data_IF_176998113190
#
_entry.id   IF_176998113190
#
_cell.length_a   1.000
_cell.length_b   1.000
_cell.length_c   1.000
_cell.angle_alpha   90.00
_cell.angle_beta   90.00
_cell.angle_gamma   90.00
#
_symmetry.space_group_name_H-M   'P 1'
#
loop_
_entity.id
_entity.type
_entity.pdbx_description
1 polymer ?
#
# COMPACT_ATOMS: atom_id res chain seq x y z
N UNK A 1 0.87 12.09 51.57
CA UNK A 1 0.63 11.06 50.38
C UNK A 1 -0.44 11.79 49.47
N UNK A 2 -1.70 11.74 50.06
CA UNK A 2 -3.06 13.12 48.66
C UNK A 2 -2.62 13.96 48.34
N UNK A 3 -2.22 14.90 48.38
CA UNK A 3 -1.49 16.19 48.09
C UNK A 3 -0.24 15.76 47.10
N UNK A 4 -0.29 14.59 47.03
CA UNK A 4 1.38 14.83 45.72
C UNK A 4 0.86 14.23 44.54
N UNK A 5 -0.54 13.41 44.55
CA UNK A 5 -1.49 13.10 43.23
C UNK A 5 -2.67 14.02 42.91
N UNK A 6 -2.60 15.29 43.78
CA UNK A 6 -3.52 16.19 43.32
C UNK A 6 -3.57 16.98 41.75
N UNK A 7 -1.44 17.67 42.27
CA UNK A 7 -0.95 18.39 41.37
C UNK A 7 -1.39 17.81 39.43
N UNK A 8 -0.32 16.39 39.74
CA UNK A 8 -0.72 15.67 38.41
C UNK A 8 -1.94 15.41 37.75
N UNK A 9 -3.08 15.53 38.81
CA UNK A 9 -4.36 15.07 38.05
C UNK A 9 -4.95 16.15 37.79
N UNK A 10 -4.75 17.94 38.02
CA UNK A 10 -5.15 18.92 37.81
C UNK A 10 -4.20 19.04 36.29
N UNK A 11 -3.02 18.77 36.30
CA UNK A 11 -2.21 19.43 34.93
C UNK A 11 -2.75 18.47 33.63
N UNK A 12 -3.17 17.23 34.07
CA UNK A 12 -4.19 16.48 33.18
C UNK A 12 -4.84 16.71 32.65
N UNK A 13 -6.08 17.11 33.60
CA UNK A 13 -7.70 17.83 33.47
C UNK A 13 -7.33 19.13 32.48
N UNK A 14 -6.43 20.23 32.99
CA UNK A 14 -6.30 21.35 32.12
C UNK A 14 -5.45 20.92 31.03
N UNK A 15 -4.82 19.87 30.88
CA UNK A 15 -4.14 19.24 29.57
C UNK A 15 -5.50 18.71 28.39
N UNK A 16 -6.50 18.12 29.03
CA UNK A 16 -7.29 17.64 28.39
C UNK A 16 -8.24 18.57 27.78
N UNK A 17 -8.52 19.49 28.70
CA UNK A 17 -9.55 20.48 28.36
C UNK A 17 -9.16 21.35 27.06
N UNK A 18 -7.61 21.29 27.26
CA UNK A 18 -6.95 22.44 26.60
C UNK A 18 -6.94 21.77 25.14
N UNK A 19 -6.50 19.91 24.60
CA UNK A 19 -7.11 19.49 23.82
C UNK A 19 -8.74 19.51 23.47
N UNK A 20 -9.66 19.17 24.00
CA UNK A 20 -10.87 19.32 23.54
C UNK A 20 -11.66 20.63 23.09
N UNK A 21 -10.62 22.19 23.64
CA UNK A 21 -11.08 23.14 23.17
C UNK A 21 -9.99 23.93 22.08
N UNK A 22 -9.34 23.21 21.54
CA UNK A 22 -8.64 23.04 20.03
C UNK A 22 -9.44 22.73 19.14
N UNK A 23 -9.39 23.56 17.90
CA UNK A 23 -9.96 22.51 16.84
C UNK A 23 -9.62 22.02 16.14
N UNK A 24 -10.25 20.83 15.67
CA UNK A 24 -9.98 19.59 14.77
C UNK A 24 -9.40 19.91 14.02
N UNK A 25 -8.17 19.24 13.58
CA UNK A 25 -7.17 19.25 11.69
C UNK A 25 -8.34 18.69 11.09
N UNK A 26 -8.86 17.93 11.47
CA UNK A 26 -10.17 17.39 10.18
C UNK A 26 -11.53 17.08 10.94
N UNK A 27 -12.79 16.71 9.77
CA UNK A 27 -14.17 16.54 10.04
C UNK A 27 -14.69 15.26 9.73
N UNK A 28 -13.87 14.30 11.03
CA UNK A 28 -14.02 12.72 10.85
C UNK A 28 -15.31 12.78 10.20
N UNK A 29 -15.81 10.78 9.86
CA UNK A 29 -17.10 10.87 9.87
C UNK A 29 -16.84 9.22 10.47
N UNK A 30 -17.73 8.21 10.92
CA UNK A 30 -17.94 7.55 11.56
C UNK A 30 -17.66 6.36 10.27
N UNK A 31 -16.56 5.61 10.18
CA UNK A 31 -16.28 3.73 10.19
C UNK A 31 -16.95 2.57 10.79
N UNK A 32 -17.71 2.27 10.26
CA UNK A 32 -18.51 0.53 10.59
C UNK A 32 -17.18 -0.56 10.16
N UNK A 33 -16.70 -0.61 10.65
CA UNK A 33 -15.66 -1.68 10.46
C UNK A 33 -15.99 -2.95 10.53
N UNK A 34 -15.97 -3.98 9.06
CA UNK A 34 -16.37 -5.31 9.63
C UNK A 34 -15.67 -6.12 10.53
N UNK A 35 -16.08 -7.18 11.04
CA UNK A 35 -15.35 -8.44 11.41
C UNK A 35 -14.70 -9.07 11.33
N UNK A 36 -13.17 -9.27 11.17
CA UNK A 36 -12.24 -9.72 10.55
C UNK A 36 -12.41 -11.27 10.36
N UNK A 37 -12.06 -11.89 9.43
CA UNK A 37 -12.04 -13.41 9.61
C UNK A 37 -10.90 -13.85 10.28
N UNK A 38 -11.35 -14.98 10.95
CA UNK A 38 -10.91 -15.82 12.22
C UNK A 38 -9.29 -16.18 11.92
N UNK A 39 -8.36 -16.16 12.18
CA UNK A 39 -6.98 -16.95 11.84
C UNK A 39 -7.56 -18.22 12.24
N UNK A 40 -7.64 -19.04 11.23
CA UNK A 40 -8.12 -20.44 11.52
C UNK A 40 -8.29 -20.93 9.86
N UNK A 41 -8.47 -22.52 9.67
CA UNK A 41 -8.19 -22.99 8.87
C UNK A 41 -7.32 -22.85 7.88
N UNK A 42 -7.29 -22.53 6.67
CA UNK A 42 -6.73 -22.04 5.48
C UNK A 42 -5.64 -20.39 6.38
N UNK A 43 -6.13 -19.79 6.86
CA UNK A 43 -5.82 -18.38 7.48
C UNK A 43 -5.11 -18.74 8.84
N UNK A 44 -4.84 -20.13 9.06
CA UNK A 44 -4.56 -20.44 10.49
C UNK A 44 -2.56 -20.05 10.48
N UNK A 45 -2.64 -19.74 11.87
CA UNK A 45 -1.47 -18.77 11.72
C UNK A 45 -0.20 -19.85 11.63
N UNK A 46 1.43 -19.69 10.82
CA UNK A 46 2.32 -20.23 10.40
C UNK A 46 3.64 -19.52 10.64
N UNK A 47 4.47 -20.22 10.26
CA UNK A 47 6.09 -19.53 10.19
C UNK A 47 6.59 -19.46 9.22
N UNK A 48 6.13 -19.58 7.51
CA UNK A 48 6.54 -20.08 6.47
C UNK A 48 7.41 -19.17 5.46
N UNK A 49 7.03 -17.90 6.15
CA UNK A 49 7.76 -16.74 5.58
C UNK A 49 9.31 -16.12 6.50
N UNK A 50 9.55 -17.15 7.49
CA UNK A 50 10.85 -17.59 8.26
C UNK A 50 11.90 -17.82 7.46
N UNK A 51 11.63 -18.71 6.45
CA UNK A 51 12.28 -19.43 5.27
C UNK A 51 12.75 -18.38 4.34
N UNK A 52 12.54 -17.23 4.37
CA UNK A 52 12.66 -15.96 3.27
C UNK A 52 14.30 -15.45 3.26
N UNK A 53 14.45 -15.95 2.10
CA UNK A 53 16.12 -14.96 1.84
C UNK A 53 16.07 -13.82 1.73
N UNK A 54 16.84 -12.94 2.32
CA UNK A 54 16.96 -11.92 2.43
C UNK A 54 18.53 -10.95 1.83
N UNK A 55 17.72 -10.04 1.35
CA UNK A 55 18.81 -9.33 0.48
C UNK A 55 18.56 -7.75 1.20
N UNK A 56 19.59 -7.56 1.60
CA UNK A 56 20.14 -6.13 2.32
C UNK A 56 20.16 -5.22 1.63
N UNK A 57 19.55 -4.03 1.67
CA UNK A 57 19.83 -2.82 0.73
C UNK A 57 21.09 -1.99 1.54
N UNK A 58 21.32 -1.44 0.45
CA UNK A 58 22.84 -0.45 1.18
C UNK A 58 23.05 0.20 2.05
N UNK A 59 23.79 0.79 2.82
CA UNK A 59 23.89 1.33 4.34
C UNK A 59 23.40 2.53 4.34
N UNK A 60 22.36 2.62 5.36
CA UNK A 60 21.41 3.85 5.46
C UNK A 60 20.41 3.88 4.44
N UNK A 61 20.29 2.79 3.44
CA UNK A 61 18.80 2.56 2.68
C UNK A 61 17.67 1.97 3.22
N UNK A 62 16.47 1.95 3.28
CA UNK A 62 16.05 1.51 3.87
C UNK A 62 13.83 2.08 3.07
N UNK A 63 13.26 1.02 3.36
CA UNK A 63 11.68 0.86 2.97
C UNK A 63 11.68 0.90 1.18
N UNK A 64 12.33 -0.39 0.82
CA UNK A 64 12.31 -0.76 -0.64
C UNK A 64 10.66 -1.60 -0.79
N UNK A 65 9.99 -0.43 -0.61
CA UNK A 65 8.60 -0.68 -0.91
C UNK A 65 7.96 -1.58 -1.64
N UNK A 66 8.41 -1.20 -3.18
CA UNK A 66 7.82 -2.90 -3.98
C UNK A 66 9.45 -2.76 -4.68
N UNK A 67 9.21 -3.72 -5.91
CA UNK A 67 10.20 -4.89 -6.63
C UNK A 67 9.96 -5.11 -8.01
N UNK A 68 10.25 -4.37 -9.24
CA UNK A 68 10.52 -4.85 -10.02
C UNK A 68 11.59 -5.20 -10.67
N UNK A 69 11.25 -6.63 -11.63
CA UNK A 69 12.36 -6.92 -11.91
C UNK A 69 12.77 -7.03 -13.81
N UNK A 70 13.75 -6.43 -14.24
CA UNK A 70 13.60 -6.24 -15.66
C UNK A 70 14.20 -7.92 -16.85
N UNK A 71 14.30 -7.67 -17.97
CA UNK A 71 14.49 -8.41 -18.90
C UNK A 71 15.72 -9.39 -18.69
N UNK A 72 16.62 -8.96 -18.32
CA UNK A 72 18.19 -9.50 -17.78
C UNK A 72 18.19 -10.05 -16.08
N UNK A 73 16.92 -9.55 -15.72
CA UNK A 73 16.92 -10.40 -14.23
C UNK A 73 17.60 -9.66 -13.05
N UNK A 74 17.64 -8.25 -13.76
CA UNK A 74 17.87 -7.04 -12.45
C UNK A 74 16.82 -6.96 -11.63
N UNK A 75 16.85 -6.78 -10.41
CA UNK A 75 16.02 -6.18 -9.46
C UNK A 75 15.91 -4.74 -8.93
N UNK A 76 14.94 -3.92 -8.87
CA UNK A 76 14.53 -2.63 -8.90
C UNK A 76 13.73 -2.06 -7.81
N UNK A 77 14.15 -1.45 -7.06
CA UNK A 77 13.69 -0.39 -5.68
C UNK A 77 13.39 0.61 -5.51
N UNK A 78 12.72 0.94 -4.92
CA UNK A 78 12.86 2.34 -4.32
C UNK A 78 12.76 2.59 -2.92
N UNK A 79 13.56 3.51 -2.56
CA UNK A 79 13.62 3.84 -0.98
C UNK A 79 12.89 5.43 -0.51
N UNK A 80 13.08 4.78 0.62
CA UNK A 80 12.17 5.80 1.76
C UNK A 80 13.18 7.61 1.65
N UNK A 81 14.30 8.01 0.86
CA UNK A 81 15.25 8.99 0.51
C UNK A 81 14.27 9.34 -1.06
N UNK A 82 13.60 8.66 -1.76
CA UNK A 82 13.50 8.54 -3.42
C UNK A 82 14.54 8.25 -3.98
N UNK A 83 15.28 7.47 -3.81
CA UNK A 83 16.53 6.82 -4.73
C UNK A 83 15.92 5.41 -5.23
N UNK A 84 15.87 5.76 -6.81
CA UNK A 84 16.02 4.00 -7.18
C UNK A 84 17.31 3.45 -7.27
N UNK A 85 17.03 2.18 -7.36
CA UNK A 85 18.58 1.21 -6.70
C UNK A 85 17.99 0.29 -7.50
N UNK A 86 19.32 -0.02 -8.28
CA UNK A 86 19.59 -1.24 -8.94
C UNK A 86 20.34 -2.88 -8.73
N UNK A 87 19.87 -3.71 -8.52
CA UNK A 87 20.60 -5.17 -8.40
C UNK A 87 20.70 -5.99 -9.66
N UNK A 88 21.52 -5.95 -10.30
CA UNK A 88 21.51 -7.02 -11.29
C UNK A 88 22.47 -8.56 -10.73
N UNK A 89 22.04 -9.71 -11.45
CA UNK A 89 22.58 -10.87 -10.89
C UNK A 89 24.04 -10.52 -10.59
N UNK A 90 24.91 -11.27 -9.44
CA UNK A 90 25.89 -11.17 -8.87
C UNK A 90 26.26 -10.23 -8.63
N UNK A 91 25.98 -8.65 -9.25
CA UNK A 91 26.23 -7.71 -8.67
C UNK A 91 26.06 -7.13 -7.22
N UNK A 92 26.65 -6.13 -6.81
CA UNK A 92 26.16 -4.57 -5.74
C UNK A 92 25.02 -3.57 -5.96
N UNK A 93 24.03 -3.71 -5.13
CA UNK A 93 23.46 -2.84 -5.37
C UNK A 93 24.02 -1.58 -6.35
N UNK A 94 23.23 -0.55 -6.25
CA UNK A 94 23.73 0.98 -7.23
C UNK A 94 22.64 1.24 -7.08
N UNK A 95 22.83 2.60 -6.61
CA UNK A 95 22.29 3.83 -7.31
C UNK A 95 21.67 4.51 -8.61
N UNK A 96 20.44 4.38 -9.41
CA UNK A 96 20.63 4.67 -10.89
C UNK A 96 20.08 6.25 -10.72
N UNK A 97 19.01 6.89 -9.90
CA UNK A 97 18.54 8.27 -10.17
C UNK A 97 17.98 8.39 -8.58
N UNK A 98 17.29 9.56 -8.29
CA UNK A 98 16.28 9.77 -7.42
C UNK A 98 15.47 10.89 -8.22
N UNK A 99 13.90 10.23 -7.38
CA UNK A 99 12.89 10.74 -8.17
C UNK A 99 12.34 12.44 -6.90
N UNK A 100 13.15 12.52 -6.16
CA UNK A 100 12.69 13.84 -4.99
C UNK A 100 11.55 13.89 -4.62
N UNK A 101 10.59 12.43 -4.76
CA UNK A 101 9.79 12.24 -3.81
C UNK A 101 9.66 11.12 -2.99
N UNK A 102 8.99 9.79 -2.93
CA UNK A 102 8.88 8.80 -2.52
C UNK A 102 8.31 7.74 -3.44
N UNK A 103 9.02 6.95 -4.06
CA UNK A 103 8.35 5.95 -4.71
C UNK A 103 7.78 4.92 -4.12
N UNK A 104 6.81 4.05 -4.52
CA UNK A 104 6.39 3.09 -4.08
C UNK A 104 5.81 1.98 -5.17
N UNK A 105 5.07 1.90 -6.38
CA UNK A 105 4.62 1.21 -6.75
C UNK A 105 5.75 1.34 -8.04
N UNK A 106 6.23 0.11 -8.87
CA UNK A 106 7.41 -0.27 -9.73
C UNK A 106 6.80 -1.05 -10.65
N UNK A 107 6.61 -0.76 -12.24
CA UNK A 107 6.23 -2.01 -13.03
C UNK A 107 7.09 -1.50 -14.41
N UNK A 108 7.64 -2.42 -15.20
CA UNK A 108 8.42 -1.83 -16.57
C UNK A 108 7.40 -2.34 -17.58
N UNK A 109 7.69 -1.33 -18.37
CA UNK A 109 6.99 -1.45 -19.67
C UNK A 109 7.08 -2.42 -20.98
N UNK A 110 7.32 -2.33 -21.49
CA UNK A 110 7.00 -2.99 -22.80
C UNK A 110 8.48 -2.60 -23.59
N UNK A 111 8.74 -1.16 -23.38
CA UNK A 111 10.44 -0.46 -23.90
C UNK A 111 11.28 -0.67 -22.78
N UNK A 112 11.03 -1.26 -21.62
CA UNK A 112 11.53 -1.50 -20.59
C UNK A 112 12.22 -0.04 -20.29
N UNK A 113 11.31 0.77 -20.09
CA UNK A 113 11.12 1.91 -19.04
C UNK A 113 10.48 1.51 -17.45
N UNK A 114 10.95 1.95 -16.79
CA UNK A 114 10.38 1.82 -15.13
C UNK A 114 9.41 2.94 -15.23
N UNK A 115 8.09 2.15 -14.63
CA UNK A 115 7.14 2.99 -14.61
C UNK A 115 6.85 3.19 -13.18
N UNK A 116 6.85 4.26 -12.13
CA UNK A 116 7.28 4.38 -10.95
C UNK A 116 5.99 4.77 -10.59
N UNK A 117 4.70 4.70 -9.39
CA UNK A 117 4.34 5.33 -8.76
C UNK A 117 4.92 6.58 -7.44
N UNK A 118 4.72 7.51 -7.62
CA UNK A 118 5.29 8.01 -6.55
C UNK A 118 4.52 8.73 -5.97
N UNK A 119 4.20 8.82 -4.39
CA UNK A 119 3.69 9.41 -3.82
C UNK A 119 3.44 10.69 -3.48
N UNK A 120 4.69 11.21 -4.12
CA UNK A 120 5.00 13.11 -3.92
C UNK A 120 4.69 13.40 -5.95
N UNK A 121 5.39 12.92 -6.61
CA UNK A 121 5.39 13.32 -7.86
C UNK A 121 4.38 12.53 -8.47
N UNK A 122 4.04 11.99 -8.58
CA UNK A 122 2.61 11.30 -9.30
C UNK A 122 3.17 9.92 -9.86
N UNK A 123 2.55 9.69 -10.89
CA UNK A 123 2.99 8.97 -12.12
C UNK A 123 4.21 9.23 -12.67
N UNK A 124 5.38 8.73 -13.01
CA UNK A 124 6.55 8.75 -13.56
C UNK A 124 6.80 7.91 -14.19
N UNK A 125 8.01 7.81 -15.31
CA UNK A 125 8.90 6.95 -16.17
C UNK A 125 10.00 7.23 -16.21
N UNK A 126 10.78 5.90 -16.41
CA UNK A 126 12.93 6.27 -15.86
C UNK A 126 13.14 5.44 -17.14
N UNK A 127 13.89 5.75 -18.06
CA UNK A 127 14.16 5.37 -18.83
C UNK A 127 15.17 4.29 -18.54
N UNK A 128 15.34 3.51 -19.50
CA UNK A 128 17.38 2.67 -19.44
C UNK A 128 18.11 3.69 -18.83
N UNK A 129 17.94 4.66 -19.56
CA UNK A 129 19.74 5.33 -18.96
C UNK A 129 19.10 5.93 -17.97
N UNK A 130 18.50 6.20 -16.76
CA UNK A 130 18.13 6.63 -15.40
C UNK A 130 17.61 8.20 -15.81
N UNK A 131 16.53 8.36 -16.76
CA UNK A 131 16.19 9.63 -17.23
C UNK A 131 14.89 9.73 -16.60
N UNK A 132 14.45 10.47 -15.38
CA UNK A 132 12.90 10.36 -15.10
C UNK A 132 12.30 11.53 -16.11
N UNK A 133 11.14 11.03 -16.55
CA UNK A 133 10.17 12.16 -17.10
C UNK A 133 8.49 12.34 -16.47
N UNK A 134 8.12 13.02 -15.75
CA UNK A 134 6.52 13.04 -15.32
C UNK A 134 5.36 12.38 -16.51
N UNK A 135 4.82 11.02 -16.50
CA UNK A 135 3.58 11.08 -17.33
C UNK A 135 2.17 11.45 -16.92
N UNK A 136 2.09 11.67 -15.30
CA UNK A 136 0.61 12.58 -14.70
C UNK A 136 1.32 12.70 -13.58
N UNK A 137 0.56 14.17 -12.83
CA UNK A 137 0.71 14.49 -11.69
C UNK A 137 -0.44 15.48 -11.29
N UNK A 138 -1.49 15.47 -12.35
CA UNK A 138 -2.82 16.42 -12.01
C UNK A 138 -3.82 15.98 -13.21
N UNK A 139 -5.01 15.77 -12.99
CA UNK A 139 -5.97 15.37 -13.11
C UNK A 139 -7.43 16.53 -12.62
N UNK A 140 -7.78 17.14 -13.71
CA UNK A 140 -8.84 18.13 -13.53
C UNK A 140 -8.04 19.55 -12.88
N UNK A 141 -7.21 19.89 -13.40
CA UNK A 141 -5.63 20.74 -13.06
C UNK A 141 -5.96 20.51 -10.87
N UNK A 142 -6.12 19.70 -10.59
CA UNK A 142 -5.91 19.31 -9.17
C UNK A 142 -4.43 18.51 -9.12
N UNK A 143 -3.76 18.53 -8.48
CA UNK A 143 -2.38 17.66 -8.12
C UNK A 143 -3.07 15.92 -7.99
N UNK A 144 -2.35 15.15 -8.19
CA UNK A 144 -2.59 13.54 -7.67
C UNK A 144 -2.12 13.37 -6.30
N UNK A 145 -2.71 12.91 -5.45
CA UNK A 145 -2.36 12.57 -4.06
C UNK A 145 -1.32 12.53 -3.88
N UNK A 146 -1.68 10.62 -3.47
CA UNK A 146 -0.43 9.58 -2.85
C UNK A 146 -0.65 8.80 -4.15
N UNK A 147 0.22 8.62 -4.86
CA UNK A 147 -0.19 7.96 -6.38
C UNK A 147 0.98 6.89 -5.33
N UNK A 148 0.22 5.17 -5.68
CA UNK A 148 0.91 4.44 -4.94
C UNK A 148 0.87 2.87 -5.32
N UNK A 149 0.69 2.63 -6.09
CA UNK A 149 0.43 1.66 -6.94
C UNK A 149 0.24 1.42 -8.54
N UNK A 150 1.36 0.44 -8.98
CA UNK A 150 1.08 0.34 -10.90
C UNK A 150 0.73 -0.75 -11.14
N UNK A 151 0.12 -0.97 -12.56
CA UNK A 151 0.06 -2.30 -13.15
C UNK A 151 -0.05 -1.89 -15.00
N UNK A 152 0.07 -3.07 -15.43
CA UNK A 152 0.51 -2.42 -16.88
C UNK A 152 -0.55 -3.63 -17.61
N UNK A 153 -1.78 -3.16 -18.36
CA UNK A 153 -2.16 -3.80 -19.52
C UNK A 153 -1.51 -4.58 -20.72
N UNK A 154 -2.08 -5.29 -21.16
CA UNK A 154 -1.66 -6.17 -22.23
C UNK A 154 -1.48 -5.29 -23.60
N UNK A 155 -2.10 -4.26 -23.90
CA UNK A 155 -1.86 -3.10 -24.55
C UNK A 155 -1.33 -1.81 -24.41
N UNK A 156 -0.58 -2.04 -23.14
CA UNK A 156 0.20 -0.86 -22.74
C UNK A 156 -0.86 0.19 -21.84
N UNK A 157 -1.91 0.20 -21.66
CA UNK A 157 -2.09 1.17 -20.85
C UNK A 157 -2.26 0.98 -19.08
N UNK A 158 -1.45 1.82 -18.58
CA UNK A 158 -0.92 2.14 -17.28
C UNK A 158 -2.11 2.26 -16.41
N UNK A 159 -2.61 1.33 -15.52
CA UNK A 159 -3.37 1.84 -14.19
C UNK A 159 -2.84 1.69 -12.45
N UNK A 160 -3.25 2.78 -12.55
CA UNK A 160 -2.61 3.34 -10.96
C UNK A 160 -3.36 3.57 -10.22
N UNK A 161 -3.21 3.93 -9.57
CA UNK A 161 -4.08 4.37 -7.79
C UNK A 161 -3.08 5.13 -7.11
N UNK A 162 -4.14 6.31 -6.89
CA UNK A 162 -4.22 7.05 -6.15
C UNK A 162 -5.11 7.16 -4.65
N UNK A 163 -4.11 6.62 -4.05
CA UNK A 163 -4.52 6.28 -2.42
C UNK A 163 -5.46 7.28 -1.88
N UNK A 164 -5.08 8.32 -1.73
CA UNK A 164 -5.56 9.37 -1.21
C UNK A 164 -5.40 10.82 -1.83
N UNK A 165 -6.28 11.69 -2.61
CA UNK A 165 -6.64 13.03 -2.74
C UNK A 165 -6.96 13.86 -2.09
N UNK A 166 -6.99 13.48 -0.41
CA UNK A 166 -6.78 14.07 0.45
C UNK A 166 -5.68 14.56 1.48
N UNK A 167 -4.98 13.50 2.19
CA UNK A 167 -3.81 14.09 2.17
C UNK A 167 -2.40 13.20 2.09
N UNK A 168 -1.88 13.99 2.41
CA UNK A 168 -0.24 13.35 1.78
C UNK A 168 0.39 12.20 2.64
N UNK A 169 0.72 11.38 2.12
CA UNK A 169 1.17 10.42 3.14
C UNK A 169 1.97 10.39 4.43
N UNK A 170 2.84 11.65 4.44
CA UNK A 170 3.20 11.70 5.80
C UNK A 170 2.02 12.56 6.98
N UNK A 171 0.96 12.67 6.64
CA UNK A 171 -0.06 12.43 7.30
C UNK A 171 -1.21 11.79 7.10
N UNK A 172 -0.95 10.01 6.87
CA UNK A 172 -1.97 9.20 6.99
C UNK A 172 -2.56 8.92 8.24
N UNK A 173 -2.00 8.85 9.19
CA UNK A 173 -2.76 9.21 10.95
C UNK A 173 -3.92 9.80 10.84
N UNK A 174 -4.03 11.27 9.90
CA UNK A 174 -5.14 12.15 9.61
C UNK A 174 -5.65 11.60 8.56
N UNK A 175 -5.71 10.55 7.75
CA UNK A 175 -6.28 10.25 6.39
C UNK A 175 -7.13 9.26 7.26
N UNK A 176 -6.66 8.45 8.25
CA UNK A 176 -7.40 7.11 8.73
C UNK A 176 -8.50 7.57 10.02
N UNK A 177 -8.04 8.45 10.49
CA UNK A 177 -8.92 9.18 11.32
C UNK A 177 -9.93 10.00 10.65
N UNK A 178 -9.99 10.93 9.84
CA UNK A 178 -10.64 11.21 8.77
C UNK A 178 -12.04 9.87 8.48
N UNK A 179 -11.59 9.11 7.35
CA UNK A 179 -12.03 7.94 7.58
C UNK A 179 -13.16 7.81 5.78
N UNK A 180 -12.93 9.40 5.29
CA UNK A 180 -13.47 9.25 4.53
C UNK A 180 -13.09 8.73 3.42
N UNK A 181 -13.42 7.58 2.50
CA UNK A 181 -12.95 6.95 1.10
C UNK A 181 -12.48 8.32 0.32
N UNK A 182 -11.07 8.38 -0.40
CA UNK A 182 -10.96 9.47 -1.20
C UNK A 182 -10.02 9.03 -2.32
N UNK A 183 -9.53 7.29 -2.18
CA UNK A 183 -8.95 7.15 -2.89
C UNK A 183 -9.64 7.00 -4.53
N UNK A 184 -8.72 7.06 -5.58
CA UNK A 184 -8.97 6.90 -7.48
C UNK A 184 -8.03 6.33 -7.93
N UNK A 185 -8.85 5.06 -8.96
CA UNK A 185 -7.97 4.86 -10.16
C UNK A 185 -8.13 4.97 -11.55
N UNK A 186 -7.29 5.29 -11.90
CA UNK A 186 -6.78 5.71 -13.32
C UNK A 186 -6.33 4.93 -14.19
N UNK A 187 -6.55 5.76 -15.48
CA UNK A 187 -5.53 4.71 -16.88
C UNK A 187 -5.08 5.67 -17.22
N UNK A 188 -3.74 5.09 -17.27
CA UNK A 188 -3.07 6.15 -18.62
C UNK A 188 -3.47 5.12 -20.14
N UNK A 189 -3.29 5.90 -21.36
CA UNK A 189 -3.46 5.51 -22.39
C UNK A 189 -2.18 6.09 -22.84
N UNK A 190 -0.91 5.30 -23.69
CA UNK A 190 0.17 5.44 -23.73
C UNK A 190 0.50 5.84 -25.26
N UNK A 191 -0.41 5.81 -25.78
CA UNK A 191 -0.85 6.59 -26.90
C UNK A 191 -0.61 8.11 -27.56
N UNK A 192 -1.54 8.38 -26.60
CA UNK A 192 -2.07 9.80 -26.52
C UNK A 192 -2.13 10.36 -25.11
N UNK A 193 -1.60 10.08 -24.19
CA UNK A 193 -1.19 10.52 -22.87
C UNK A 193 -2.80 10.61 -22.36
N UNK A 194 -3.67 9.94 -22.98
CA UNK A 194 -5.25 10.66 -22.17
C UNK A 194 -5.06 9.47 -20.75
N UNK A 195 -4.90 10.80 -19.86
CA UNK A 195 -5.52 10.12 -17.84
C UNK A 195 -7.24 10.01 -18.33
N UNK A 196 -7.67 9.13 -17.23
CA UNK A 196 -8.86 8.65 -17.15
C UNK A 196 -9.21 8.02 -16.13
N UNK A 197 -10.22 8.75 -14.70
CA UNK A 197 -10.46 8.43 -14.05
C UNK A 197 -11.48 7.43 -14.16
N UNK A 198 -11.43 5.83 -14.04
CA UNK A 198 -12.27 4.75 -13.64
C UNK A 198 -12.93 4.77 -12.80
N UNK A 199 -12.69 4.60 -11.51
CA UNK A 199 -13.54 4.61 -9.87
C UNK A 199 -12.60 5.37 -9.16
N UNK A 200 -13.55 6.02 -7.97
CA UNK A 200 -13.34 6.43 -7.23
C UNK A 200 -13.70 5.83 -5.80
N UNK A 201 -13.70 6.96 -4.60
CA UNK A 201 -14.68 6.79 -3.53
C UNK A 201 -14.00 5.09 -2.87
N UNK A 202 -12.71 4.78 -3.07
CA UNK A 202 -11.85 4.19 -2.43
C UNK A 202 -11.17 4.53 -0.79
N UNK A 203 -11.41 3.68 -0.06
CA UNK A 203 -10.64 3.52 1.57
C UNK A 203 -8.84 3.20 1.37
N UNK A 204 -8.24 4.42 0.94
CA UNK A 204 -7.15 4.51 0.71
C UNK A 204 -6.77 3.24 -0.39
N UNK A 205 -6.47 3.91 -1.68
CA UNK A 205 -6.90 2.66 -2.89
C UNK A 205 -4.71 2.15 -2.67
N UNK A 206 -4.89 1.17 -2.62
CA UNK A 206 -3.20 0.89 -2.54
C UNK A 206 -2.81 0.24 -3.82
N UNK A 207 -2.47 -1.49 -3.44
CA UNK A 207 -2.42 -2.29 -4.70
C UNK A 207 -3.63 -2.12 -6.23
N UNK A 208 -2.62 -2.64 -6.82
CA UNK A 208 -3.26 -2.73 -8.18
C UNK A 208 -3.28 -3.72 -9.31
N UNK A 209 -4.11 -4.51 -9.73
CA UNK A 209 -3.81 -5.91 -10.53
C UNK A 209 -4.82 -5.51 -11.63
N UNK A 210 -4.31 -5.79 -12.56
CA UNK A 210 -5.34 -6.26 -13.70
C UNK A 210 -5.59 -7.44 -14.11
N UNK A 211 -6.57 -7.93 -14.48
CA UNK A 211 -6.95 -9.10 -14.71
C UNK A 211 -6.25 -9.73 -16.23
N UNK A 212 -6.12 -11.42 -15.95
CA UNK A 212 -5.53 -11.72 -17.50
C UNK A 212 -6.17 -11.43 -18.66
N UNK A 213 -7.58 -11.45 -18.25
CA UNK A 213 -8.34 -11.41 -19.59
C UNK A 213 -8.86 -10.15 -20.13
N UNK A 214 -8.15 -8.71 -19.36
CA UNK A 214 -8.41 -7.48 -19.15
C UNK A 214 -9.60 -6.52 -19.22
N UNK A 215 -10.69 -7.74 -18.64
CA UNK A 215 -12.09 -7.58 -18.42
C UNK A 215 -12.61 -7.03 -17.03
N UNK A 216 -11.06 -6.60 -15.67
CA UNK A 216 -11.16 -5.28 -14.61
C UNK A 216 -10.10 -5.72 -14.10
N UNK A 217 -10.02 -4.53 -13.74
CA UNK A 217 -8.54 -4.81 -12.34
C UNK A 217 -8.82 -4.86 -10.82
N UNK A 218 -8.03 -5.19 -9.98
CA UNK A 218 -8.39 -5.46 -8.74
C UNK A 218 -7.93 -3.85 -7.81
N UNK A 219 -8.43 -3.80 -6.67
CA UNK A 219 -8.02 -2.69 -5.95
C UNK A 219 -7.72 -3.15 -4.37
N UNK A 220 -6.86 -3.12 -3.76
CA UNK A 220 -6.88 -3.44 -2.35
C UNK A 220 -7.31 -2.02 -1.60
N UNK A 221 -8.03 -2.12 -1.00
CA UNK A 221 -8.73 -0.80 0.18
C UNK A 221 -8.39 -1.16 1.52
N UNK A 222 -6.57 -0.25 1.84
CA UNK A 222 -6.09 -0.55 2.98
C UNK A 222 -6.94 -0.51 4.42
N UNK A 223 -7.81 0.94 4.49
CA UNK A 223 -8.89 1.31 5.83
C UNK A 223 -9.90 0.28 5.60
N UNK A 224 -10.31 -0.58 4.64
CA UNK A 224 -11.60 -0.81 4.47
C UNK A 224 -11.13 -2.62 4.58
N UNK A 225 -10.28 -3.27 4.76
CA UNK A 225 -9.55 -4.20 4.80
C UNK A 225 -10.44 -4.93 3.53
N UNK A 226 -10.45 -4.78 2.68
CA UNK A 226 -11.37 -5.27 0.97
C UNK A 226 -10.27 -5.53 0.16
N UNK A 227 -10.74 -6.17 -0.79
CA UNK A 227 -10.40 -6.34 -2.17
C UNK A 227 -11.26 -5.85 -2.97
N UNK A 228 -11.65 -4.33 -4.20
CA UNK A 228 -12.47 -4.55 -4.69
C UNK A 228 -11.96 -4.60 -6.15
N UNK A 229 -13.00 -4.75 -6.86
CA UNK A 229 -13.02 -4.97 -8.26
C UNK A 229 -13.56 -3.98 -9.09
N UNK A 230 -12.83 -3.59 -10.25
CA UNK A 230 -13.86 -2.52 -11.17
C UNK A 230 -13.54 -3.26 -12.35
N UNK A 231 -14.66 -3.55 -13.14
CA UNK A 231 -14.94 -3.54 -14.58
C UNK A 231 -14.68 -2.59 -15.53
N UNK A 232 -13.70 -3.08 -16.40
CA UNK A 232 -13.30 -2.50 -17.43
C UNK A 232 -14.11 -2.79 -18.92
N UNK A 233 -14.53 -3.88 -19.21
CA UNK A 233 -15.85 -4.17 -20.04
C UNK A 233 -16.85 -5.48 -19.81
N UNK A 234 -17.55 -5.18 -20.75
CA UNK A 234 -19.17 -6.08 -20.27
C UNK A 234 -19.97 -5.05 -19.82
N UNK A 235 -20.84 -6.05 -19.78
CA UNK A 235 -21.92 -5.26 -19.64
C UNK A 235 -22.10 -4.28 -17.85
N UNK A 236 -21.11 -4.95 -16.85
CA UNK A 236 -20.73 -4.20 -16.31
C UNK A 236 -19.75 -2.89 -16.00
N UNK A 237 -18.69 -2.71 -17.29
CA UNK A 237 -18.10 -1.84 -17.37
C UNK A 237 -18.09 -0.52 -16.68
N UNK A 238 -17.34 -0.23 -15.87
CA UNK A 238 -17.49 1.22 -14.66
C UNK A 238 -17.81 0.93 -13.74
N UNK A 239 -18.29 -0.72 -13.68
CA UNK A 239 -18.69 -0.44 -11.97
C UNK A 239 -17.84 -1.15 -11.03
N UNK A 240 -17.81 -1.15 -9.89
CA UNK A 240 -17.02 -1.47 -9.08
C UNK A 240 -18.09 -2.30 -7.92
N UNK A 241 -17.08 -3.36 -7.47
CA UNK A 241 -17.98 -4.46 -6.47
C UNK A 241 -16.95 -4.73 -5.53
N UNK A 242 -17.27 -5.33 -4.36
CA UNK A 242 -16.49 -6.09 -3.49
C UNK A 242 -16.24 -7.57 -3.95
N UNK A 243 -14.75 -7.72 -4.19
CA UNK A 243 -14.22 -9.25 -4.39
C UNK A 243 -14.13 -9.54 -2.95
N UNK A 244 -13.46 -9.36 -2.22
CA UNK A 244 -13.48 -10.15 -0.71
C UNK A 244 -13.68 -9.06 -0.06
N UNK A 245 -13.64 -9.37 1.24
CA UNK A 245 -13.68 -8.57 2.16
C UNK A 245 -13.14 -8.90 4.03
N UNK A 246 -13.51 -8.13 4.34
CA UNK A 246 -13.08 -8.66 6.41
C UNK A 246 -11.50 -8.90 6.35
N UNK A 247 -10.36 -8.79 5.52
CA UNK A 247 -9.50 -9.11 5.23
C UNK A 247 -9.14 -9.07 6.99
N UNK A 248 -8.26 -10.06 7.43
CA UNK A 248 -7.40 -10.15 8.73
C UNK A 248 -5.98 -9.13 9.46
N UNK A 249 -5.89 -8.48 7.57
CA UNK A 249 -4.97 -7.41 7.84
C UNK A 249 -5.34 -6.07 7.32
N UNK A 250 -4.22 -5.18 6.69
CA UNK A 250 -4.13 -4.09 6.14
C UNK A 250 -3.56 -4.66 4.68
N UNK A 251 -4.75 -4.29 3.44
CA UNK A 251 -3.76 -4.87 2.59
C UNK A 251 -3.25 -3.58 1.65
N UNK A 252 -2.12 -4.04 0.96
CA UNK A 252 -1.29 -3.14 0.25
C UNK A 252 -1.13 -3.76 -1.02
N UNK A 253 -0.13 -4.01 -1.69
CA UNK A 253 0.33 -4.58 -3.08
C UNK A 253 -0.34 -6.07 -3.00
N UNK A 254 -1.15 -5.75 -4.47
CA UNK A 254 -1.98 -7.21 -5.06
C UNK A 254 -0.85 -7.60 -6.54
N UNK A 255 -0.50 -8.62 -6.55
CA UNK A 255 0.17 -9.18 -8.29
C UNK A 255 -0.52 -10.19 -8.68
N UNK A 256 -0.75 -10.51 -10.04
CA UNK A 256 -1.45 -11.27 -10.64
C UNK A 256 -0.37 -12.56 -10.81
N UNK A 257 -0.23 -14.27 -10.37
CA UNK A 257 0.62 -14.92 -11.23
C UNK A 257 0.41 -15.73 -12.46
N UNK A 258 0.88 -16.19 -13.12
CA UNK A 258 0.95 -16.77 -14.06
C UNK A 258 -0.06 -17.63 -14.36
N UNK A 259 -0.66 -18.22 -13.11
CA UNK A 259 -1.71 -19.04 -12.98
C UNK A 259 -3.40 -18.77 -12.67
N UNK A 260 -2.95 -17.47 -13.07
CA UNK A 260 -4.64 -16.46 -12.85
C UNK A 260 -4.84 -16.55 -11.39
N UNK A 261 -3.88 -16.94 -10.47
CA UNK A 261 -4.16 -16.73 -8.77
C UNK A 261 -3.74 -15.00 -9.00
N UNK A 262 -3.86 -14.70 -7.68
CA UNK A 262 -3.37 -13.31 -7.20
C UNK A 262 -2.34 -13.99 -5.80
N UNK A 263 -1.69 -12.69 -5.09
CA UNK A 263 -0.95 -12.71 -4.62
C UNK A 263 -1.40 -11.22 -3.77
N UNK A 264 -1.34 -11.01 -2.37
CA UNK A 264 -1.46 -9.91 -1.75
C UNK A 264 -0.86 -9.63 -0.28
N UNK A 265 0.25 -8.60 -0.68
CA UNK A 265 0.30 -8.88 0.82
C UNK A 265 -0.21 -7.73 2.01
N UNK A 266 -0.03 -7.74 2.77
CA UNK A 266 -0.73 -7.47 4.12
C UNK A 266 0.89 -6.63 5.08
N UNK A 267 0.37 -5.43 5.07
CA UNK A 267 1.44 -4.37 5.67
C UNK A 267 1.50 -4.37 7.19
N UNK A 268 0.18 -5.08 7.98
CA UNK A 268 0.65 -5.79 8.97
C UNK A 268 -1.64 -5.96 9.53
N UNK A 269 -1.11 -6.53 10.71
CA UNK A 269 -2.53 -7.35 11.19
C UNK A 269 -3.50 -6.01 11.76
N UNK A 270 -4.92 -6.37 11.46
CA UNK A 270 -5.80 -5.63 11.64
C UNK A 270 -5.81 -4.80 13.16
N UNK A 271 -5.73 -3.27 12.90
CA UNK A 271 -5.71 -2.79 14.10
C UNK A 271 -7.19 -2.71 15.00
N UNK A 272 -6.95 -3.75 16.02
CA UNK A 272 -8.21 -3.95 16.97
C UNK A 272 -9.03 -2.83 17.57
N UNK A 273 -7.95 -2.24 18.12
CA UNK A 273 -8.47 -0.68 19.03
C UNK A 273 -8.98 0.35 17.85
N UNK A 274 -8.36 0.23 16.99
CA UNK A 274 -9.12 1.58 15.65
C UNK A 274 -10.65 1.28 15.65
N UNK A 275 -10.90 0.02 15.32
CA UNK A 275 -12.05 -0.68 14.97
C UNK A 275 -12.88 0.06 15.85
N UNK A 276 -12.71 -0.17 17.17
CA UNK A 276 -13.59 0.18 18.18
C UNK A 276 -14.04 1.52 18.22
N UNK A 277 -12.83 2.53 18.16
CA UNK A 277 -13.52 4.06 18.37
C UNK A 277 -13.62 4.75 16.60
N UNK A 278 -14.07 3.74 16.17
CA UNK A 278 -13.83 4.40 14.40
C UNK A 278 -15.26 5.15 14.11
N UNK A 279 -16.53 4.48 14.83
CA UNK A 279 -17.68 4.68 14.82
C UNK A 279 -18.26 5.88 15.39
N UNK A 280 -17.23 6.88 16.08
CA UNK A 280 -17.36 7.92 16.84
C UNK A 280 -16.17 9.10 16.02
N UNK A 281 -16.65 9.76 15.85
CA UNK A 281 -16.07 10.83 14.56
C UNK A 281 -15.71 11.97 15.99
N UNK A 282 -16.46 11.99 16.85
CA UNK A 282 -16.15 13.15 18.21
C UNK A 282 -14.70 12.39 19.18
N UNK A 283 -14.46 11.27 19.04
CA UNK A 283 -13.09 10.53 19.14
C UNK A 283 -11.93 11.04 18.25
N UNK A 284 -12.47 10.45 17.03
CA UNK A 284 -11.39 10.57 16.07
C UNK A 284 -11.09 12.07 15.70
N UNK A 285 -11.95 13.13 16.12
CA UNK A 285 -11.34 14.69 16.07
C UNK A 285 -10.91 15.04 17.26
N UNK A 286 -10.74 14.51 18.40
CA UNK A 286 -9.77 14.66 19.24
C UNK A 286 -8.81 13.70 19.26
N UNK A 287 -8.44 12.83 18.75
CA UNK A 287 -7.10 12.07 19.00
C UNK A 287 -6.70 12.65 17.50
N UNK A 288 -6.88 13.32 16.55
CA UNK A 288 -5.97 14.20 15.42
C UNK A 288 -5.56 15.31 15.95
N UNK A 289 -5.56 15.75 17.49
CA UNK A 289 -5.16 16.89 17.92
C UNK A 289 -3.75 16.27 18.59
N UNK A 290 -3.58 15.54 18.67
CA UNK A 290 -2.47 14.83 19.49
C UNK A 290 -1.08 14.67 18.57
N UNK A 291 -0.13 15.03 19.16
CA UNK A 291 1.16 14.69 18.66
C UNK A 291 1.38 13.08 18.23
N UNK A 292 1.88 13.29 16.72
CA UNK A 292 1.69 11.80 15.75
C UNK A 292 2.76 10.62 16.61
N UNK A 293 3.55 11.34 17.34
CA UNK A 293 4.25 10.56 18.10
C UNK A 293 3.69 9.48 19.29
N UNK A 294 2.22 9.73 19.72
CA UNK A 294 1.79 9.35 20.66
C UNK A 294 0.82 8.08 19.70
N UNK A 295 0.64 7.73 18.55
CA UNK A 295 0.37 7.13 17.70
C UNK A 295 0.48 5.35 18.16
N UNK A 296 -0.28 4.54 18.43
CA UNK A 296 0.14 3.38 18.65
C UNK A 296 0.93 2.69 17.44
N UNK A 297 2.26 2.51 17.88
CA UNK A 297 2.65 1.65 16.09
C UNK A 297 3.09 0.46 16.34
N UNK A 298 2.08 -0.46 15.57
CA UNK A 298 1.83 -2.08 14.97
C UNK A 298 2.81 -2.81 15.53
N UNK A 299 2.59 -3.75 15.80
CA UNK A 299 3.73 -4.81 15.80
C UNK A 299 4.48 -5.23 14.86
N UNK A 300 5.38 -5.38 13.92
CA UNK A 300 5.62 -5.98 12.76
C UNK A 300 5.01 -7.59 12.60
N UNK A 301 4.27 -8.12 11.92
CA UNK A 301 3.82 -9.37 11.21
C UNK A 301 4.10 -9.39 9.88
N UNK A 302 4.55 -10.78 9.40
CA UNK A 302 4.75 -11.25 7.96
C UNK A 302 3.39 -11.73 7.74
N UNK A 303 2.77 -11.01 6.56
CA UNK A 303 1.44 -11.91 6.37
C UNK A 303 1.25 -11.84 4.66
N UNK A 304 0.49 -13.18 4.15
CA UNK A 304 0.64 -12.72 2.49
C UNK A 304 -0.94 -13.67 2.37
N UNK A 305 -1.47 -13.50 1.36
CA UNK A 305 -2.59 -14.27 1.31
C UNK A 305 -2.33 -14.75 -0.33
N UNK A 306 -2.81 -15.50 -0.69
CA UNK A 306 -3.03 -15.96 -2.02
C UNK A 306 -4.48 -16.40 -2.89
N UNK A 307 -5.20 -15.54 -3.64
CA UNK A 307 -7.00 -16.07 -3.67
C UNK A 307 -6.72 -16.19 -4.97
N UNK A 308 -7.97 -16.39 -5.55
CA UNK A 308 -8.30 -16.85 -7.44
C UNK A 308 -8.99 -15.58 -7.67
N UNK A 309 -9.17 -15.89 -8.64
CA UNK A 309 -9.84 -14.44 -9.79
C UNK A 309 -11.61 -14.54 -9.12
N UNK A 310 -11.98 -15.31 -7.78
CA UNK A 310 -13.55 -15.11 -7.09
C UNK A 310 -13.06 -14.69 -6.22
N UNK A 311 -12.13 -14.53 -5.58
CA UNK A 311 -11.87 -14.25 -4.14
C UNK A 311 -11.30 -15.07 -3.03
N UNK A 312 -11.97 -15.89 -3.85
CA UNK A 312 -11.37 -17.36 -2.35
C UNK A 312 -9.80 -17.78 -2.01
N UNK A 313 -9.95 -17.76 -0.92
CA UNK A 313 -8.35 -17.53 -0.36
C UNK A 313 -7.96 -19.01 -0.41
N UNK A 314 -6.83 -19.05 -0.68
CA UNK A 314 -6.58 -20.86 -1.11
C UNK A 314 -5.04 -20.72 -0.40
N UNK A 315 -4.50 -19.82 0.32
CA UNK A 315 -3.42 -20.22 1.89
C UNK A 315 -3.33 -18.82 1.81
N UNK A 316 -2.52 -18.96 3.50
CA UNK A 316 -2.20 -17.65 4.19
C UNK A 316 -0.28 -17.89 4.11
N UNK A 317 0.52 -17.31 4.22
CA UNK A 317 1.96 -17.48 4.69
C UNK A 317 2.43 -16.09 5.86
N UNK A 318 2.75 -16.74 6.75
CA UNK A 318 2.77 -16.23 8.06
C UNK A 318 4.06 -16.15 8.40
N UNK A 319 4.87 -14.57 9.04
CA UNK A 319 5.85 -14.73 9.98
C UNK A 319 5.72 -13.84 11.23
N UNK A 320 5.15 -14.33 12.37
CA UNK A 320 4.70 -13.81 13.50
C UNK A 320 5.34 -12.99 14.01
N UNK A 321 6.86 -13.29 14.33
CA UNK A 321 7.28 -12.67 15.02
C UNK A 321 8.37 -11.66 14.31
N UNK A 322 8.07 -11.74 13.06
CA UNK A 322 9.20 -10.77 12.06
C UNK A 322 10.30 -11.08 11.98
N UNK A 323 10.90 -12.23 12.07
CA UNK A 323 12.36 -13.03 12.08
C UNK A 323 12.75 -12.88 10.67
N UNK A 324 12.43 -12.88 9.61
CA UNK A 324 13.14 -12.40 8.32
C UNK A 324 12.31 -11.55 7.62
N UNK A 325 11.24 -11.52 7.94
CA UNK A 325 10.12 -10.10 6.91
C UNK A 325 8.82 -10.24 7.84
N UNK A 326 8.40 -8.86 7.85
CA UNK A 326 7.18 -8.18 8.33
C UNK A 326 6.94 -6.99 7.69
N UNK A 327 6.18 -6.32 7.84
CA UNK A 327 5.58 -5.09 7.14
C UNK A 327 5.34 -5.03 5.42
N UNK A 328 5.26 -6.46 5.22
CA UNK A 328 5.07 -6.60 3.63
C UNK A 328 4.16 -5.89 3.01
N UNK A 329 4.76 -5.06 1.96
CA UNK A 329 3.72 -3.67 1.44
C UNK A 329 3.75 -4.07 -0.34
N UNK A 330 4.69 -5.11 -0.78
CA UNK A 330 4.86 -6.17 -1.88
C UNK A 330 4.61 -7.20 -2.03
N UNK A 331 4.34 -7.72 -3.19
CA UNK A 331 4.70 -9.73 -3.16
C UNK A 331 4.51 -9.81 -5.28
N UNK A 332 5.79 -10.03 -5.18
CA UNK A 332 5.87 -9.34 -6.67
C UNK A 332 6.50 -11.41 -7.61
N UNK A 333 5.00 -12.27 -8.14
CA UNK A 333 5.25 -13.40 -7.99
C UNK A 333 6.23 -14.06 -9.23
N UNK A 334 7.07 -14.87 -9.03
CA UNK A 334 8.22 -15.56 -9.91
C UNK A 334 7.61 -16.79 -10.51
N UNK A 335 8.22 -17.44 -11.18
CA UNK A 335 8.20 -18.90 -11.36
C UNK A 335 8.71 -19.85 -10.65
N UNK A 336 9.50 -19.55 -9.49
CA UNK A 336 10.51 -20.31 -8.45
C UNK A 336 10.04 -19.42 -7.23
N UNK A 337 9.32 -18.87 -7.12
CA UNK A 337 8.70 -17.85 -5.48
C UNK A 337 8.30 -16.65 -5.65
N UNK A 338 8.62 -16.05 -4.71
CA UNK A 338 7.94 -14.33 -4.36
C UNK A 338 8.94 -13.30 -4.06
N UNK A 339 9.23 -12.35 -4.53
CA UNK A 339 9.83 -11.07 -4.06
C UNK A 339 8.46 -10.16 -3.39
N UNK A 340 9.96 -10.14 -1.89
CA UNK A 340 9.03 -8.84 -0.84
C UNK A 340 9.37 -7.56 -0.77
N UNK A 341 8.93 -7.12 -0.87
CA UNK A 341 9.25 -5.75 -0.16
C UNK A 341 8.59 -5.41 0.93
N UNK A 342 8.86 -4.18 1.27
CA UNK A 342 8.54 -3.54 3.02
C UNK A 342 8.92 -2.71 2.93
N UNK A 343 7.66 -1.49 4.09
CA UNK A 343 7.63 -0.06 3.78
C UNK A 343 8.95 0.60 4.98
N UNK A 344 9.63 -0.45 6.06
CA UNK A 344 10.76 0.36 6.23
C UNK A 344 11.58 -0.42 6.90
N UNK A 345 11.95 -1.35 6.57
CA UNK A 345 13.00 -2.44 6.40
C UNK A 345 14.14 -2.32 5.42
N UNK A 346 15.09 -2.57 6.49
CA UNK A 346 16.37 -2.57 5.51
C UNK A 346 16.62 -3.55 4.30
N UNK A 347 15.83 -3.98 3.63
CA UNK A 347 15.80 -5.53 3.13
C UNK A 347 15.36 -5.50 1.82
N UNK A 348 15.27 -6.59 0.67
CA UNK A 348 14.20 -7.02 -0.14
C UNK A 348 14.20 -8.74 0.50
N UNK A 349 12.84 -9.23 0.13
CA UNK A 349 12.85 -10.80 0.75
C UNK A 349 12.51 -11.59 -0.53
N UNK A 350 13.30 -13.19 -0.63
CA UNK A 350 12.81 -13.88 -1.70
C UNK A 350 12.08 -15.32 -1.05
N UNK A 351 10.97 -15.04 -0.89
CA UNK A 351 10.81 -16.56 -0.31
C UNK A 351 10.48 -17.49 -1.82
N UNK A 352 10.42 -18.89 -1.34
CA UNK A 352 10.41 -19.91 -2.47
C UNK A 352 9.54 -20.70 -2.17
N UNK A 353 8.54 -21.59 -3.16
CA UNK A 353 7.54 -22.13 -3.30
C UNK A 353 7.93 -23.25 -2.94
#
# INVERSE_FOLDING_TARGET
MKKLIILPAIILAVAAAGVVSLPSPIDSVAVNASRPLDFAGILAPNDMLQSTQITKLPAGKAGGEDIAKDKLGCLYTGTLDGSILRKCPYNNWETLTNTGGRPLGLHFDSEQNLIIADAEKGLLSMSPTAKISVLADRYNNEKLGVVDDVDIGADGTIYFSDASNRYALKDIVLDILDGRPSGRLFALNPENNQLTLLADGFAFANGVAVSADQSYVLINETFTYQISKVWLSGEKAGQKEILLDKLPGLPDGIARAADGTYWVAMYGLRPQLVDKFHANPWVKNQLAKLPKSLAPVPKPYGLILQINAQGEILQSLHDQAAVAIGEVTSVQPEDDGLYLGTLHMDRIGKWAF
#
